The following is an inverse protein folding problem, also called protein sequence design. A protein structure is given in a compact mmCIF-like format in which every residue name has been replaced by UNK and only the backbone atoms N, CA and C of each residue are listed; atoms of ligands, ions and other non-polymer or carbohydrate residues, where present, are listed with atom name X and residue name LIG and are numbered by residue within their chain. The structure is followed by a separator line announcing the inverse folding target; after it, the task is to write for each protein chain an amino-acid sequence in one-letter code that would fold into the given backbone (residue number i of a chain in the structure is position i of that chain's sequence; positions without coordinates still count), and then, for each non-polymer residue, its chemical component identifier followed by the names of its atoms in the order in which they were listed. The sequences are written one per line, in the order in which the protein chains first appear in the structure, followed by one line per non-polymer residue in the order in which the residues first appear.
data_IF_881576882234
#
_entry.id   IF_881576882234
#
_cell.length_a   1.000
_cell.length_b   1.000
_cell.length_c   1.000
_cell.angle_alpha   90.00
_cell.angle_beta   90.00
_cell.angle_gamma   90.00
#
_symmetry.space_group_name_H-M   'P 1'
#
loop_
_entity.id
_entity.type
_entity.pdbx_description
1 polymer ?
#
# COMPACT_ATOMS: atom_id res chain seq x y z
N UNK A 1 2.29 -13.08 5.48
CA UNK A 1 1.98 -12.99 3.97
C UNK A 1 3.08 -13.22 2.99
N UNK A 2 4.01 -13.07 3.20
CA UNK A 2 5.29 -13.43 1.52
C UNK A 2 5.13 -14.97 1.53
N UNK A 3 4.78 -16.01 2.36
CA UNK A 3 4.87 -17.05 2.25
C UNK A 3 3.52 -17.64 1.41
N UNK A 4 2.33 -16.90 2.16
CA UNK A 4 1.34 -17.44 2.12
C UNK A 4 0.93 -16.96 0.26
N UNK A 5 1.43 -15.54 -0.25
CA UNK A 5 1.70 -15.43 -1.38
C UNK A 5 2.69 -15.81 -2.66
N UNK A 6 3.71 -16.62 -1.82
CA UNK A 6 4.51 -17.86 -2.42
C UNK A 6 5.84 -16.29 -3.47
N UNK A 7 5.47 -14.74 -2.47
CA UNK A 7 6.39 -14.20 -3.16
C UNK A 7 7.88 -14.65 -2.68
N UNK A 8 8.66 -13.53 -3.65
CA UNK A 8 10.15 -13.73 -2.53
C UNK A 8 10.02 -12.25 -1.80
N UNK A 9 11.21 -12.07 -1.04
CA UNK A 9 11.00 -10.87 -0.27
C UNK A 9 12.37 -10.05 -0.33
N UNK A 10 12.58 -8.48 -0.62
CA UNK A 10 13.89 -7.87 -0.60
C UNK A 10 13.57 -7.41 1.21
N UNK A 11 14.59 -7.75 1.96
CA UNK A 11 14.28 -6.74 3.42
C UNK A 11 15.30 -5.49 3.58
N UNK A 12 14.21 -4.78 3.90
CA UNK A 12 15.13 -3.30 4.15
C UNK A 12 14.81 -3.06 5.49
N UNK A 13 16.29 -2.65 5.59
CA UNK A 13 16.48 -1.90 7.12
C UNK A 13 17.12 -0.97 7.67
N UNK A 14 16.52 -0.03 8.90
CA UNK A 14 17.56 1.21 8.92
C UNK A 14 18.92 0.76 9.68
N UNK A 15 19.91 1.31 9.36
CA UNK A 15 21.14 1.49 9.71
C UNK A 15 21.41 2.61 10.94
N UNK A 16 20.39 3.27 10.74
CA UNK A 16 20.39 4.81 11.08
C UNK A 16 20.72 4.72 12.81
N UNK A 17 21.72 5.75 13.64
CA UNK A 17 21.84 5.61 14.81
C UNK A 17 22.54 4.14 15.46
N UNK A 18 22.75 2.72 14.43
CA UNK A 18 23.19 1.95 14.83
C UNK A 18 24.50 1.84 14.90
N UNK A 19 25.49 0.70 16.35
CA UNK A 19 26.79 0.48 15.82
C UNK A 19 26.83 -0.60 14.51
N UNK A 20 27.84 -0.76 13.82
CA UNK A 20 28.39 -1.82 12.97
C UNK A 20 28.06 -2.77 13.38
N UNK A 21 28.51 -3.42 14.53
CA UNK A 21 27.25 -5.08 15.51
C UNK A 21 25.90 -4.87 15.36
N UNK A 22 25.57 -3.89 15.76
CA UNK A 22 23.65 -3.94 15.96
C UNK A 22 23.32 -3.76 14.58
N UNK A 23 23.39 -3.53 13.56
CA UNK A 23 23.19 -3.46 11.64
C UNK A 23 23.17 -4.43 11.44
N UNK A 24 24.32 -5.57 11.76
CA UNK A 24 24.85 -6.70 11.33
C UNK A 24 24.07 -7.61 11.88
N UNK A 25 24.29 -7.48 13.40
CA UNK A 25 23.38 -8.85 13.88
C UNK A 25 21.63 -8.46 13.92
N UNK A 26 21.34 -7.41 13.64
CA UNK A 26 19.96 -6.68 13.46
C UNK A 26 19.21 -7.59 12.00
N UNK A 27 20.15 -7.35 11.02
CA UNK A 27 20.19 -8.04 9.62
C UNK A 27 19.99 -9.47 9.78
N UNK A 28 20.83 -10.21 10.08
CA UNK A 28 21.25 -11.19 10.49
C UNK A 28 19.80 -12.07 10.64
N UNK A 29 19.80 -11.90 11.76
CA UNK A 29 18.82 -12.22 12.87
C UNK A 29 17.37 -12.42 11.73
N UNK A 30 17.38 -10.98 11.08
CA UNK A 30 15.78 -10.56 10.08
C UNK A 30 15.33 -11.89 9.24
N UNK A 31 17.27 -12.11 8.49
CA UNK A 31 16.91 -12.69 7.41
C UNK A 31 16.89 -14.05 7.31
N UNK A 32 17.26 -14.65 8.60
CA UNK A 32 17.26 -16.09 9.45
C UNK A 32 15.64 -16.21 9.88
N UNK A 33 14.77 -15.08 9.95
CA UNK A 33 13.58 -15.41 10.17
C UNK A 33 12.92 -15.88 8.93
N UNK A 34 13.16 -15.32 7.91
CA UNK A 34 12.68 -15.38 6.86
C UNK A 34 12.84 -16.77 6.42
N UNK A 35 14.27 -17.14 5.88
CA UNK A 35 14.51 -18.27 5.61
C UNK A 35 14.29 -19.32 6.43
N UNK A 36 13.96 -19.41 8.14
CA UNK A 36 12.96 -20.78 8.80
C UNK A 36 11.55 -20.66 8.28
N UNK A 37 11.49 -19.55 7.86
CA UNK A 37 9.93 -19.80 7.17
C UNK A 37 9.72 -20.55 6.14
N UNK A 38 10.78 -20.80 5.20
CA UNK A 38 11.12 -21.31 3.89
C UNK A 38 10.50 -19.97 2.89
N UNK A 39 10.72 -18.57 3.02
CA UNK A 39 10.19 -17.49 2.28
C UNK A 39 12.34 -17.22 1.12
N UNK A 40 12.11 -17.40 0.13
CA UNK A 40 13.01 -17.05 -0.29
C UNK A 40 13.50 -15.29 -0.23
N UNK A 41 15.04 -14.86 0.39
CA UNK A 41 15.28 -13.61 0.68
C UNK A 41 16.26 -13.23 -1.49
N UNK A 42 15.27 -12.08 -1.87
CA UNK A 42 16.30 -11.73 -2.85
C UNK A 42 17.31 -10.80 -2.82
N UNK A 43 17.15 -9.67 -1.71
CA UNK A 43 18.08 -8.86 -1.75
C UNK A 43 17.69 -8.78 0.22
N UNK A 44 18.97 -8.06 0.51
CA UNK A 44 18.89 -7.46 1.88
C UNK A 44 19.91 -5.96 1.91
N UNK A 45 19.09 -4.81 2.46
CA UNK A 45 19.61 -3.21 2.34
C UNK A 45 19.61 -2.54 3.51
N UNK A 46 20.57 -2.69 3.89
CA UNK A 46 20.85 -1.85 5.21
C UNK A 46 20.94 -0.58 4.54
N UNK A 47 19.62 0.57 4.72
CA UNK A 47 19.79 1.90 4.73
C UNK A 47 20.23 2.96 5.77
N UNK A 48 20.47 4.09 5.44
CA UNK A 48 21.13 5.11 6.14
C UNK A 48 22.07 4.97 6.91
N UNK A 49 22.98 4.56 6.20
CA UNK A 49 24.34 3.56 7.18
C UNK A 49 25.25 4.69 7.14
N UNK A 50 26.36 5.26 8.50
CA UNK A 50 27.34 5.82 8.64
C UNK A 50 28.21 6.02 7.35
N UNK A 51 28.74 6.67 6.55
CA UNK A 51 29.59 6.28 5.33
C UNK A 51 30.90 5.52 5.64
N UNK A 52 31.74 6.16 7.07
CA UNK A 52 32.54 5.23 7.61
C UNK A 52 32.54 3.79 7.73
N UNK A 53 31.11 3.77 8.03
CA UNK A 53 30.84 1.99 8.73
C UNK A 53 30.39 1.48 7.15
N UNK A 54 30.19 1.51 6.33
CA UNK A 54 29.39 1.15 5.38
C UNK A 54 30.15 -0.45 4.73
N UNK A 55 31.59 0.21 4.49
CA UNK A 55 32.35 -1.21 3.79
C UNK A 55 32.59 -2.03 5.34
N UNK A 56 32.35 -1.81 5.95
CA UNK A 56 33.00 -2.88 7.59
C UNK A 56 31.58 -3.41 7.12
N UNK A 57 30.15 -3.11 7.59
CA UNK A 57 28.92 -4.03 7.66
C UNK A 57 29.08 -4.40 6.44
N UNK A 58 29.30 -4.59 5.00
CA UNK A 58 29.14 -5.16 3.80
C UNK A 58 29.89 -6.09 4.08
N UNK A 59 31.44 -6.32 4.43
CA UNK A 59 32.04 -7.39 4.42
C UNK A 59 31.63 -8.20 5.64
N UNK A 60 31.31 -7.84 6.91
CA UNK A 60 30.76 -8.59 7.91
C UNK A 60 28.93 -9.49 7.18
N UNK A 61 28.64 -8.57 6.75
CA UNK A 61 27.09 -9.29 6.01
C UNK A 61 27.67 -10.40 5.00
N UNK A 62 28.83 -10.33 4.17
CA UNK A 62 29.28 -10.89 2.98
C UNK A 62 29.79 -12.17 3.49
N UNK A 63 30.15 -12.28 4.95
CA UNK A 63 31.09 -13.60 5.64
C UNK A 63 29.73 -14.10 5.79
N UNK A 64 28.54 -14.10 6.86
CA UNK A 64 27.76 -14.37 7.23
C UNK A 64 26.46 -15.05 6.40
N UNK A 65 26.49 -14.07 5.35
CA UNK A 65 25.11 -14.38 4.42
C UNK A 65 25.47 -15.27 2.92
N UNK A 66 24.54 -16.19 2.61
CA UNK A 66 24.87 -16.74 1.53
C UNK A 66 25.23 -15.90 0.19
N UNK A 67 25.54 -16.68 -0.67
CA UNK A 67 26.19 -15.54 -1.66
C UNK A 67 25.07 -15.35 -2.79
N UNK A 68 24.29 -16.45 -2.86
CA UNK A 68 22.85 -15.77 -3.85
C UNK A 68 21.58 -14.80 -2.79
N UNK A 69 22.43 -14.07 -1.85
CA UNK A 69 21.59 -12.87 -1.41
C UNK A 69 22.28 -11.31 -1.67
N UNK A 70 21.34 -10.93 -2.62
CA UNK A 70 21.84 -9.42 -3.11
C UNK A 70 22.21 -8.68 -1.95
N UNK A 71 23.37 -7.94 -1.21
CA UNK A 71 23.44 -7.45 -0.84
C UNK A 71 23.74 -6.21 -0.61
N UNK A 72 22.97 -4.93 -0.54
CA UNK A 72 23.16 -3.40 -0.71
C UNK A 72 23.27 -2.64 1.22
N UNK A 73 24.49 -1.80 0.75
CA UNK A 73 24.61 -0.71 1.87
C UNK A 73 24.51 0.42 1.30
N UNK A 74 23.58 1.22 1.64
CA UNK A 74 23.21 2.43 1.68
C UNK A 74 23.41 3.59 2.72
N UNK A 75 24.64 4.51 1.98
CA UNK A 75 24.64 5.44 2.99
C UNK A 75 23.64 6.47 3.61
N UNK A 76 23.50 7.38 4.41
CA UNK A 76 22.90 8.60 5.09
C UNK A 76 23.44 9.26 3.41
N UNK A 77 22.14 9.96 2.92
CA UNK A 77 22.12 11.02 1.96
C UNK A 77 21.53 12.10 2.84
N UNK A 78 22.55 12.87 2.59
CA UNK A 78 22.03 14.46 3.11
C UNK A 78 20.85 15.19 2.26
N UNK A 79 20.98 15.11 1.30
CA UNK A 79 20.00 15.76 0.01
C UNK A 79 18.53 15.17 -0.02
N UNK A 80 18.70 14.06 0.42
CA UNK A 80 17.11 12.95 0.27
C UNK A 80 16.83 13.34 2.15
N UNK A 81 17.30 13.43 3.12
CA UNK A 81 16.86 14.17 4.85
C UNK A 81 16.87 15.23 4.66
N UNK A 82 17.14 16.43 3.61
CA UNK A 82 16.98 17.75 3.65
C UNK A 82 15.57 18.63 3.58
N UNK A 83 14.97 18.87 4.35
CA UNK A 83 13.35 19.49 4.43
C UNK A 83 13.30 20.56 2.80
N UNK A 84 12.41 20.54 1.95
CA UNK A 84 12.27 21.46 1.07
C UNK A 84 11.79 22.96 1.97
N UNK A 85 11.98 23.89 1.54
CA UNK A 85 11.03 25.50 1.34
C UNK A 85 9.75 25.30 1.50
N UNK A 86 9.04 24.26 0.73
CA UNK A 86 7.80 23.93 0.47
C UNK A 86 7.09 22.96 1.84
N UNK A 87 7.89 22.13 2.18
CA UNK A 87 7.75 21.82 3.41
C UNK A 87 8.05 22.24 4.75
N UNK A 88 8.88 22.92 4.14
CA UNK A 88 8.79 23.82 6.10
C UNK A 88 7.70 25.16 5.78
N UNK A 89 7.24 25.64 4.56
CA UNK A 89 6.06 26.54 4.67
C UNK A 89 5.21 25.72 5.45
N UNK A 90 4.69 24.58 4.91
CA UNK A 90 3.26 23.40 5.11
C UNK A 90 3.65 23.60 6.39
N UNK A 91 4.52 23.15 6.83
CA UNK A 91 4.82 22.75 8.51
C UNK A 91 4.87 23.84 9.23
N UNK A 92 5.17 25.19 9.29
CA UNK A 92 4.99 25.86 9.85
C UNK A 92 3.72 26.97 9.71
N UNK A 93 3.00 26.33 8.78
CA UNK A 93 1.60 27.27 8.48
C UNK A 93 2.25 28.69 7.74
N UNK A 94 3.13 28.96 7.18
CA UNK A 94 4.13 29.87 7.03
C UNK A 94 3.17 30.86 5.47
N UNK A 95 3.31 31.66 5.18
CA UNK A 95 3.11 32.67 3.88
C UNK A 95 3.82 32.92 3.60
N UNK A 96 4.20 33.02 2.13
CA UNK A 96 4.99 33.21 1.30
C UNK A 96 5.15 34.35 0.53
N UNK A 97 6.56 35.17 1.05
CA UNK A 97 6.44 37.05 1.04
C UNK A 97 6.91 37.39 -0.40
N UNK A 98 8.03 36.85 -0.53
CA UNK A 98 8.71 36.59 -1.93
C UNK A 98 8.85 35.37 -2.38
N UNK A 99 9.20 34.59 -3.53
CA UNK A 99 10.34 33.88 -4.04
C UNK A 99 9.12 32.56 -4.19
N UNK A 100 8.20 32.44 -4.02
CA UNK A 100 7.35 31.10 -4.83
C UNK A 100 8.26 30.53 -5.48
N UNK A 101 8.79 30.56 -6.51
CA UNK A 101 9.08 29.52 -7.37
C UNK A 101 10.30 28.68 -7.35
N UNK A 102 10.69 29.00 -5.82
CA UNK A 102 11.84 28.51 -5.27
C UNK A 102 11.81 27.40 -3.93
N UNK A 103 10.01 27.47 -3.96
CA UNK A 103 9.86 26.79 -2.79
C UNK A 103 10.52 25.11 -2.73
N UNK A 104 10.84 25.02 -3.99
CA UNK A 104 12.05 23.54 -3.82
C UNK A 104 13.31 23.41 -3.41
N UNK A 105 13.40 24.74 -2.77
CA UNK A 105 14.80 24.43 -2.18
C UNK A 105 15.15 24.31 -1.05
N UNK A 106 16.11 22.86 -1.01
CA UNK A 106 16.66 22.20 0.35
C UNK A 106 16.62 22.98 1.32
N UNK A 107 16.34 23.16 2.35
CA UNK A 107 17.52 23.36 3.20
C UNK A 107 18.50 22.50 4.44
N UNK A 108 19.20 22.31 4.17
CA UNK A 108 20.61 21.10 4.95
C UNK A 108 20.54 21.57 6.46
N UNK A 109 20.32 22.62 7.02
CA UNK A 109 20.41 23.44 7.99
C UNK A 109 20.36 24.62 8.59
N UNK A 110 19.62 25.36 9.57
CA UNK A 110 19.26 26.72 9.87
C UNK A 110 20.63 27.35 10.92
N UNK A 111 19.86 28.43 10.53
CA UNK A 111 20.90 29.70 11.56
C UNK A 111 19.94 30.50 12.15
N UNK A 112 20.18 31.02 13.27
CA UNK A 112 19.25 32.47 13.75
C UNK A 112 20.20 33.56 13.12
N UNK A 113 19.66 34.60 12.47
CA UNK A 113 19.75 35.76 12.26
C UNK A 113 20.41 36.49 13.60
N UNK A 114 20.70 36.27 14.55
CA UNK A 114 20.72 37.17 15.63
C UNK A 114 22.00 37.90 16.11
N UNK A 115 22.98 37.75 15.11
CA UNK A 115 24.31 38.55 15.21
C UNK A 115 24.00 39.51 14.45
N UNK A 116 25.52 40.36 14.62
CA UNK A 116 25.95 41.76 13.84
C UNK A 116 25.99 40.82 12.51
N UNK A 117 25.66 41.95 11.44
CA UNK A 117 25.98 41.12 9.71
C UNK A 117 27.32 40.66 10.14
N UNK A 118 28.51 41.18 9.97
CA UNK A 118 29.94 41.06 9.88
C UNK A 118 30.10 39.19 9.99
N UNK A 119 29.76 38.94 11.79
CA UNK A 119 29.96 37.54 12.24
C UNK A 119 28.98 36.62 11.23
N UNK A 120 27.45 37.20 11.21
CA UNK A 120 26.54 36.48 11.01
C UNK A 120 26.83 35.91 8.85
N UNK A 121 27.23 36.45 8.46
CA UNK A 121 28.28 36.13 7.22
C UNK A 121 28.73 35.12 6.85
N UNK A 122 29.84 35.21 8.12
CA UNK A 122 30.58 34.17 8.34
C UNK A 122 29.98 32.64 8.39
N UNK A 123 28.74 32.52 9.15
CA UNK A 123 28.21 31.16 9.03
C UNK A 123 27.25 30.99 7.73
N UNK A 124 27.18 31.13 6.53
CA UNK A 124 26.17 30.99 5.80
C UNK A 124 26.67 29.74 4.95
N UNK A 125 26.78 28.99 4.71
CA UNK A 125 26.82 27.56 3.71
C UNK A 125 26.04 27.29 3.12
N UNK A 126 25.93 26.37 2.13
CA UNK A 126 25.41 26.10 0.87
C UNK A 126 24.24 25.29 1.88
N UNK A 127 22.69 25.86 1.22
CA UNK A 127 21.55 25.52 1.61
C UNK A 127 21.04 25.72 2.87
N UNK A 128 21.73 27.17 3.72
CA UNK A 128 21.65 27.01 4.98
C UNK A 128 19.90 27.77 4.84
N UNK A 129 19.04 27.53 5.75
CA UNK A 129 17.63 28.01 5.71
C UNK A 129 18.00 29.35 7.08
N UNK A 130 17.91 30.87 7.23
CA UNK A 130 17.93 31.59 8.43
C UNK A 130 16.56 31.90 8.46
N UNK A 131 16.82 32.10 9.67
CA UNK A 131 15.74 32.26 10.54
C UNK A 131 15.74 33.62 11.31
N UNK A 132 14.96 34.61 11.28
CA UNK A 132 15.60 35.91 11.72
C UNK A 132 14.22 36.85 12.08
N UNK A 133 13.72 37.92 13.01
CA UNK A 133 12.65 38.32 13.53
C UNK A 133 12.35 39.19 12.43
N UNK A 134 11.20 39.51 11.85
CA UNK A 134 10.93 40.17 10.11
C UNK A 134 11.37 41.84 10.49
N UNK A 135 11.52 42.17 11.79
CA UNK A 135 12.52 43.67 11.87
C UNK A 135 13.97 43.63 12.07
N UNK A 136 14.27 42.51 11.92
CA UNK A 136 15.92 42.56 11.28
C UNK A 136 16.25 43.11 9.95
N UNK A 137 15.86 44.02 9.07
CA UNK A 137 16.26 44.59 8.32
C UNK A 137 17.73 44.48 7.93
N UNK A 138 18.79 44.80 8.35
CA UNK A 138 19.72 44.15 8.15
C UNK A 138 20.11 43.04 7.59
N UNK A 139 19.70 41.82 8.40
CA UNK A 139 20.02 40.28 8.25
C UNK A 139 19.16 40.63 6.72
N UNK A 140 18.13 40.29 6.77
CA UNK A 140 17.35 40.40 5.19
C UNK A 140 18.00 40.96 4.37
N UNK A 141 18.70 42.29 4.27
CA UNK A 141 19.29 42.80 2.59
C UNK A 141 20.62 42.00 3.56
N UNK A 142 21.62 41.81 4.10
CA UNK A 142 22.49 40.99 3.88
C UNK A 142 22.64 39.89 3.35
N UNK A 143 21.48 38.78 3.72
CA UNK A 143 20.73 37.77 3.14
C UNK A 143 20.56 37.37 1.54
N UNK A 144 20.01 38.79 1.23
CA UNK A 144 20.06 38.69 -0.11
C UNK A 144 20.93 38.84 -1.19
N UNK A 145 21.67 39.83 -0.45
CA UNK A 145 22.86 40.43 -1.15
C UNK A 145 23.95 39.37 -1.14
N UNK A 146 23.94 38.51 -0.14
CA UNK A 146 24.68 37.59 -0.11
C UNK A 146 24.71 36.06 -1.00
N UNK A 147 22.96 35.97 -1.08
CA UNK A 147 22.36 35.00 -2.28
C UNK A 147 22.78 35.56 -3.75
N UNK A 148 22.89 36.62 -4.11
CA UNK A 148 23.26 37.05 -5.04
C UNK A 148 25.09 36.96 -5.54
N UNK A 149 25.81 37.36 -4.53
CA UNK A 149 27.28 37.07 -4.57
C UNK A 149 28.17 35.78 -4.91
N UNK A 150 28.67 35.69 -5.78
CA UNK A 150 29.65 34.60 -6.16
C UNK A 150 30.37 34.45 -5.33
N UNK A 151 31.16 35.06 -4.31
CA UNK A 151 31.50 34.88 -3.18
C UNK A 151 31.09 34.36 -1.92
N UNK A 152 29.64 33.77 -1.77
CA UNK A 152 28.65 33.32 -1.05
C UNK A 152 28.35 31.79 -1.55
N UNK A 153 28.09 31.54 -1.08
CA UNK A 153 27.02 29.74 -1.02
C UNK A 153 26.10 30.15 -1.10
N UNK A 154 25.03 29.54 -2.20
CA UNK A 154 23.34 29.96 -2.12
C UNK A 154 22.65 29.40 -1.08
N UNK A 155 21.58 30.13 -0.60
CA UNK A 155 21.17 30.05 0.62
C UNK A 155 19.71 29.03 0.08
N UNK A 156 19.50 28.31 1.27
CA UNK A 156 18.18 27.55 0.82
C UNK A 156 16.55 28.65 0.59
N UNK A 157 16.74 29.43 2.13
CA UNK A 157 15.51 30.56 1.89
C UNK A 157 15.57 31.00 3.31
N UNK A 158 14.37 32.11 4.00
CA UNK A 158 14.33 32.65 4.53
C UNK A 158 13.39 32.48 5.98
N UNK A 159 12.98 32.66 7.04
CA UNK A 159 11.86 32.42 7.50
C UNK A 159 11.82 33.77 8.87
N UNK A 160 10.99 35.05 8.21
CA UNK A 160 11.01 35.92 8.84
C UNK A 160 9.60 35.87 10.02
N UNK A 161 10.30 35.88 11.73
CA UNK A 161 9.01 35.41 12.62
C UNK A 161 8.84 36.43 13.71
N UNK A 162 7.95 36.53 14.28
CA UNK A 162 7.40 37.76 15.71
C UNK A 162 6.40 37.96 15.06
N UNK A 163 5.94 38.09 13.74
CA UNK A 163 4.46 38.74 13.22
C UNK A 163 5.16 40.42 13.09
N UNK A 164 6.23 40.58 12.79
CA UNK A 164 6.23 42.04 13.04
C UNK A 164 6.19 42.06 11.26
N UNK A 165 6.01 43.97 10.97
CA UNK A 165 5.76 44.16 9.93
C UNK A 165 7.22 44.84 9.63
N UNK A 166 6.85 44.56 8.37
CA UNK A 166 8.54 44.80 7.88
C UNK A 166 8.66 46.24 7.01
N UNK A 167 9.50 47.08 7.36
CA UNK A 167 9.15 48.84 7.05
C UNK A 167 9.20 48.83 5.44
N UNK A 168 8.77 49.45 4.87
CA UNK A 168 8.04 49.66 3.63
C UNK A 168 8.63 50.00 2.58
N UNK A 169 10.22 50.68 2.85
CA UNK A 169 11.36 50.98 2.30
C UNK A 169 12.33 49.79 2.53
N UNK A 170 12.06 48.58 2.90
CA UNK A 170 12.35 47.43 2.66
C UNK A 170 11.86 46.53 1.61
N UNK A 171 10.57 46.67 2.04
CA UNK A 171 10.22 46.29 0.70
C UNK A 171 10.31 46.49 -0.59
N UNK A 172 10.43 47.81 -0.61
CA UNK A 172 10.41 48.37 -2.15
C UNK A 172 11.76 48.05 -2.62
N UNK A 173 12.97 47.87 -2.01
CA UNK A 173 14.16 47.45 -1.89
C UNK A 173 14.20 46.51 -2.60
N UNK A 174 13.46 45.05 -2.06
CA UNK A 174 13.25 43.67 -2.23
C UNK A 174 12.71 43.68 -3.53
N UNK A 175 11.66 44.10 -3.67
CA UNK A 175 11.13 44.51 -5.00
C UNK A 175 11.36 44.88 -6.39
N UNK A 176 12.25 45.61 -6.12
CA UNK A 176 13.07 46.18 -7.46
C UNK A 176 14.64 45.16 -7.62
N UNK A 177 14.75 44.36 -6.48
CA UNK A 177 15.71 42.77 -6.76
C UNK A 177 15.11 42.01 -7.50
N UNK A 178 15.97 41.18 -8.01
CA UNK A 178 16.14 40.03 -8.51
C UNK A 178 16.10 38.63 -7.37
N UNK A 179 14.59 38.57 -6.60
CA UNK A 179 14.93 37.67 -5.61
C UNK A 179 14.51 36.11 -5.92
N UNK A 180 15.47 35.18 -5.90
CA UNK A 180 15.92 34.33 -6.15
C UNK A 180 16.14 33.15 -5.10
N UNK A 181 15.75 33.40 -3.88
CA UNK A 181 15.02 32.50 -3.24
C UNK A 181 13.99 33.07 -2.17
N UNK A 182 13.04 31.66 -1.79
CA UNK A 182 11.49 31.94 -0.94
C UNK A 182 12.13 32.99 0.76
N UNK A 183 11.30 33.71 0.78
CA UNK A 183 11.24 34.41 1.82
C UNK A 183 9.88 34.19 2.78
N UNK A 184 9.98 33.23 4.07
CA UNK A 184 8.10 33.25 4.58
C UNK A 184 8.30 34.02 5.50
N UNK A 185 6.76 34.48 5.85
CA UNK A 185 6.71 34.78 7.03
C UNK A 185 6.05 34.06 7.76
N UNK A 186 6.04 34.02 9.32
CA UNK A 186 5.21 33.52 10.23
C UNK A 186 5.02 34.42 11.77
N UNK A 187 4.00 34.42 12.27
CA UNK A 187 3.66 34.59 13.60
C UNK A 187 4.54 34.36 15.11
N UNK A 188 5.23 33.25 14.92
CA UNK A 188 5.67 32.33 15.87
C UNK A 188 6.81 33.22 16.37
N UNK A 189 7.40 33.00 17.01
CA UNK A 189 8.71 33.53 18.10
C UNK A 189 10.27 32.31 17.23
N UNK A 190 10.94 33.25 17.00
CA UNK A 190 12.49 32.76 16.23
C UNK A 190 12.81 31.11 16.83
N UNK A 191 12.55 31.02 18.19
CA UNK A 191 12.63 29.88 19.22
C UNK A 191 11.99 28.93 18.27
N UNK A 192 10.73 29.58 18.80
CA UNK A 192 9.63 28.00 18.59
C UNK A 192 9.46 28.15 17.09
N UNK A 193 9.64 28.95 15.79
CA UNK A 193 9.52 28.40 14.77
C UNK A 193 10.82 27.71 14.18
N UNK A 194 12.06 27.71 15.04
CA UNK A 194 13.29 26.63 14.70
C UNK A 194 13.28 25.60 15.16
N UNK A 195 12.43 25.23 15.87
CA UNK A 195 11.95 24.07 16.83
C UNK A 195 11.35 23.18 16.40
N UNK A 196 10.14 23.83 15.37
CA UNK A 196 9.46 23.06 14.74
C UNK A 196 10.10 22.74 13.32
N UNK A 197 11.14 23.60 13.10
CA UNK A 197 12.17 23.25 11.28
C UNK A 197 12.89 21.95 11.43
N UNK A 198 13.21 22.06 13.17
CA UNK A 198 14.56 20.83 13.41
C UNK A 198 13.40 19.66 14.12
N UNK A 199 12.31 19.83 13.81
CA UNK A 199 11.23 18.53 13.89
C UNK A 199 11.19 17.80 12.85
N UNK A 200 10.98 18.38 11.37
CA UNK A 200 10.84 18.65 10.16
C UNK A 200 11.22 16.83 9.73
N UNK A 201 10.26 15.85 9.42
CA UNK A 201 11.59 14.47 8.92
C UNK A 201 10.52 14.43 7.49
N UNK A 202 11.74 14.96 6.40
CA UNK A 202 11.27 15.32 5.05
C UNK A 202 10.90 14.00 4.40
N UNK A 203 10.24 13.74 3.60
CA UNK A 203 9.44 13.08 2.90
C UNK A 203 9.64 12.80 1.36
N UNK A 204 9.83 11.52 0.37
CA UNK A 204 9.59 11.73 -0.85
C UNK A 204 8.49 11.99 -1.02
N UNK A 205 8.26 13.43 -1.86
CA UNK A 205 6.51 13.77 -2.24
C UNK A 205 6.88 13.45 -3.58
N UNK A 206 5.49 13.51 -4.21
CA UNK A 206 5.22 13.87 -5.91
C UNK A 206 5.65 14.88 -6.42
N UNK A 207 5.99 15.95 -5.10
CA UNK A 207 6.08 17.50 -5.41
C UNK A 207 7.61 17.87 -5.57
N UNK A 208 8.38 16.65 -4.95
CA UNK A 208 9.81 17.15 -5.02
C UNK A 208 10.76 15.80 -6.18
N UNK A 209 10.39 16.69 -7.25
CA UNK A 209 11.48 15.40 -8.84
C UNK A 209 12.59 15.01 -8.13
N UNK A 210 13.50 16.52 -7.46
CA UNK A 210 14.85 16.41 -7.36
C UNK A 210 15.26 15.38 -6.66
N UNK A 211 14.34 15.27 -5.35
CA UNK A 211 14.71 14.26 -4.25
C UNK A 211 14.25 12.91 -4.80
N UNK A 212 13.25 12.49 -5.67
CA UNK A 212 13.13 11.19 -6.73
C UNK A 212 13.80 10.77 -7.22
N UNK A 213 14.65 11.40 -8.06
CA UNK A 213 15.75 11.64 -8.86
C UNK A 213 16.96 10.52 -8.34
N UNK A 214 16.97 11.51 -7.33
CA UNK A 214 18.41 10.96 -6.26
C UNK A 214 17.77 10.25 -5.13
N UNK A 215 16.86 9.67 -4.78
CA UNK A 215 16.66 8.60 -4.12
C UNK A 215 16.70 7.31 -5.59
N UNK A 216 16.59 7.35 -6.48
CA UNK A 216 16.63 6.41 -7.45
C UNK A 216 17.70 5.82 -7.99
N UNK A 217 18.58 7.31 -8.24
CA UNK A 217 20.18 7.12 -8.40
C UNK A 217 21.11 6.62 -7.27
N UNK A 218 21.01 7.15 -6.25
CA UNK A 218 21.30 6.37 -5.08
C UNK A 218 21.04 5.16 -5.18
N UNK A 219 19.65 4.52 -5.14
CA UNK A 219 19.13 3.24 -5.53
C UNK A 219 20.02 2.34 -6.56
N UNK A 220 20.04 3.23 -7.67
CA UNK A 220 20.90 2.40 -8.60
C UNK A 220 22.38 2.40 -8.63
N UNK A 221 22.99 3.06 -7.65
CA UNK A 221 24.43 3.32 -7.10
C UNK A 221 25.08 2.23 -6.08
N UNK A 222 23.87 1.84 -5.17
CA UNK A 222 24.60 1.19 -4.02
C UNK A 222 23.70 -0.46 -4.35
N UNK A 223 22.79 -0.96 -5.26
CA UNK A 223 22.29 -2.20 -5.47
C UNK A 223 22.61 -2.17 -6.38
N UNK A 224 22.91 -3.43 -7.15
CA UNK A 224 22.64 -4.29 -8.52
C UNK A 224 21.23 -4.56 -8.79
N UNK A 225 20.72 -3.78 -9.62
CA UNK A 225 19.84 -4.07 -10.38
C UNK A 225 19.27 -4.56 -11.15
N UNK A 226 20.78 -4.84 -12.25
CA UNK A 226 20.38 -6.02 -12.94
C UNK A 226 20.31 -7.47 -12.89
N UNK A 227 21.13 -7.92 -11.38
CA UNK A 227 21.21 -8.86 -10.70
C UNK A 227 19.91 -9.04 -9.94
N UNK A 228 19.41 -8.22 -9.54
CA UNK A 228 18.13 -7.72 -8.86
C UNK A 228 16.85 -8.36 -9.69
N UNK A 229 16.84 -7.80 -10.85
CA UNK A 229 15.73 -8.13 -11.89
C UNK A 229 15.68 -9.76 -12.40
N UNK A 230 16.55 -9.64 -12.53
CA UNK A 230 17.20 -11.45 -13.11
C UNK A 230 16.41 -12.23 -12.05
N UNK A 231 17.17 -12.32 -10.98
CA UNK A 231 16.60 -13.05 -9.87
C UNK A 231 15.11 -12.95 -9.69
N UNK A 232 14.43 -11.54 -9.55
CA UNK A 232 12.89 -11.48 -9.49
C UNK A 232 11.77 -11.64 -10.88
N UNK A 233 12.69 -11.60 -12.30
CA UNK A 233 12.27 -12.95 -13.62
C UNK A 233 12.22 -14.57 -13.18
N UNK A 234 13.59 -14.79 -12.80
CA UNK A 234 13.76 -16.29 -12.63
C UNK A 234 12.84 -16.98 -11.17
N UNK A 235 12.30 -16.03 -10.73
CA UNK A 235 11.89 -16.73 -9.38
C UNK A 235 10.79 -17.59 -9.89
N UNK A 236 10.87 -18.84 -9.45
CA UNK A 236 9.38 -19.35 -9.79
C UNK A 236 9.08 -19.67 -8.18
N UNK A 237 7.76 -19.38 -7.61
CA UNK A 237 7.47 -19.77 -6.63
C UNK A 237 7.54 -21.05 -6.33
N UNK A 238 8.02 -21.44 -4.85
CA UNK A 238 7.84 -22.36 -4.33
C UNK A 238 5.92 -23.51 -4.44
N UNK A 239 5.55 -24.47 -4.97
CA UNK A 239 4.26 -24.93 -5.03
C UNK A 239 3.12 -23.66 -5.22
N UNK A 240 2.11 -24.24 -4.53
CA UNK A 240 0.21 -23.60 -4.67
C UNK A 240 0.15 -23.25 -3.24
N UNK A 241 0.24 -22.10 -3.35
CA UNK A 241 -0.22 -22.24 -1.43
C UNK A 241 -1.72 -22.18 -1.55
N UNK A 242 -1.92 -22.18 -0.56
CA UNK A 242 -3.47 -22.28 -0.14
C UNK A 242 -4.46 -21.10 -0.64
N UNK A 243 -3.53 -19.86 -0.61
CA UNK A 243 -4.60 -18.99 -1.23
C UNK A 243 -4.07 -18.18 -2.73
N UNK A 244 -3.13 -19.01 -3.20
CA UNK A 244 -3.12 -19.30 -4.73
C UNK A 244 -3.80 -20.37 -5.63
N UNK A 245 -4.34 -21.42 -4.57
CA UNK A 245 -5.62 -22.01 -5.35
C UNK A 245 -6.80 -22.00 -4.76
N UNK A 246 -7.25 -20.99 -4.27
CA UNK A 246 -8.56 -20.06 -4.11
C UNK A 246 -8.56 -19.68 -5.24
N UNK A 247 -7.66 -18.57 -4.99
CA UNK A 247 -7.59 -17.20 -6.29
C UNK A 247 -7.66 -18.04 -7.53
N UNK A 248 -6.99 -19.49 -7.98
CA UNK A 248 -7.40 -19.74 -8.86
C UNK A 248 -8.95 -20.48 -9.17
N UNK A 249 -9.03 -20.81 -8.39
CA UNK A 249 -10.72 -21.62 -8.42
C UNK A 249 -11.20 -20.40 -8.81
N UNK A 250 -11.38 -19.75 -7.87
CA UNK A 250 -12.55 -18.46 -7.84
C UNK A 250 -11.94 -18.10 -9.93
N UNK A 251 -10.93 -17.83 -10.37
CA UNK A 251 -10.48 -17.68 -11.64
C UNK A 251 -11.34 -18.03 -12.70
N UNK A 252 -11.01 -19.49 -12.61
CA UNK A 252 -11.69 -21.02 -13.06
C UNK A 252 -13.11 -20.70 -13.37
N UNK A 253 -13.87 -20.28 -12.04
CA UNK A 253 -15.57 -20.33 -11.70
C UNK A 253 -15.66 -19.34 -12.82
N UNK A 254 -15.16 -17.72 -12.61
CA UNK A 254 -15.49 -16.59 -13.34
C UNK A 254 -15.37 -17.09 -15.12
N UNK A 255 -14.33 -17.79 -15.51
CA UNK A 255 -14.51 -17.97 -16.66
C UNK A 255 -15.07 -18.95 -18.03
N UNK A 256 -15.56 -19.62 -16.81
CA UNK A 256 -16.54 -20.76 -17.01
C UNK A 256 -17.79 -20.78 -15.79
N UNK A 257 -18.52 -20.22 -15.87
CA UNK A 257 -19.71 -19.88 -14.81
C UNK A 257 -20.60 -21.09 -15.10
N UNK A 258 -20.52 -21.96 -14.14
CA UNK A 258 -21.78 -22.77 -13.98
C UNK A 258 -23.06 -22.50 -13.38
N UNK A 259 -24.11 -23.34 -13.47
CA UNK A 259 -25.22 -23.40 -12.72
C UNK A 259 -25.26 -24.48 -11.84
N UNK A 260 -25.17 -23.86 -10.52
CA UNK A 260 -25.01 -24.70 -8.58
C UNK A 260 -26.48 -24.80 -8.18
N UNK A 261 -27.24 -25.77 -8.33
CA UNK A 261 -28.32 -26.29 -7.45
C UNK A 261 -28.01 -26.18 -5.83
N UNK A 262 -28.51 -25.76 -5.16
CA UNK A 262 -28.66 -25.83 -3.30
C UNK A 262 -29.97 -26.25 -3.06
N UNK A 263 -30.00 -27.33 -2.92
CA UNK A 263 -31.24 -28.01 -2.27
C UNK A 263 -31.93 -27.83 -0.92
N UNK A 264 -30.74 -27.24 -0.75
CA UNK A 264 -31.07 -27.43 1.29
C UNK A 264 -31.03 -25.62 1.39
N UNK A 265 -31.84 -25.12 0.93
CA UNK A 265 -32.17 -23.72 0.68
C UNK A 265 -32.78 -23.01 2.03
N UNK A 266 -33.54 -23.39 2.95
CA UNK A 266 -33.97 -23.05 4.30
C UNK A 266 -32.62 -23.21 5.10
N UNK A 267 -31.33 -23.62 5.09
CA UNK A 267 -30.33 -23.65 6.02
C UNK A 267 -29.47 -22.40 5.80
N UNK A 268 -29.15 -21.67 7.14
CA UNK A 268 -28.72 -20.59 7.17
C UNK A 268 -27.22 -20.38 6.61
N UNK A 269 -26.68 -21.48 6.70
CA UNK A 269 -25.11 -21.60 6.36
C UNK A 269 -24.85 -21.75 4.95
N UNK A 270 -26.09 -22.59 3.97
CA UNK A 270 -26.45 -22.43 2.55
C UNK A 270 -26.96 -21.17 2.24
N UNK A 271 -27.83 -20.33 2.76
CA UNK A 271 -27.64 -18.56 2.39
C UNK A 271 -26.49 -17.63 2.34
N UNK A 272 -25.94 -18.20 3.44
CA UNK A 272 -24.98 -17.12 3.32
C UNK A 272 -23.70 -17.97 2.26
N UNK A 273 -23.46 -18.72 1.75
CA UNK A 273 -22.80 -19.06 1.44
C UNK A 273 -23.25 -18.97 -0.46
N UNK A 274 -24.34 -19.16 -0.38
CA UNK A 274 -25.19 -18.43 -1.81
C UNK A 274 -24.68 -17.43 -2.30
N UNK A 275 -25.03 -16.16 -0.93
CA UNK A 275 -24.71 -14.66 -0.68
C UNK A 275 -23.22 -14.30 -1.34
N UNK A 276 -22.27 -14.79 -0.77
CA UNK A 276 -20.97 -14.53 -0.65
C UNK A 276 -20.81 -15.28 -2.00
N UNK A 277 -20.97 -15.96 -2.74
CA UNK A 277 -20.63 -16.66 -4.28
C UNK A 277 -21.27 -15.61 -4.76
N UNK A 278 -22.59 -15.43 -5.22
CA UNK A 278 -23.33 -14.53 -6.09
C UNK A 278 -22.43 -13.14 -5.95
N UNK A 279 -22.13 -12.58 -4.70
CA UNK A 279 -20.88 -11.44 -4.64
C UNK A 279 -19.63 -11.14 -5.65
N UNK A 280 -19.38 -12.49 -5.18
CA UNK A 280 -18.10 -12.79 -5.78
C UNK A 280 -18.65 -12.99 -7.65
N UNK A 281 -19.71 -13.00 -8.12
CA UNK A 281 -19.88 -13.68 -9.88
C UNK A 281 -19.64 -14.65 -10.31
N UNK A 282 -19.28 -15.91 -9.23
CA UNK A 282 -18.37 -16.92 -9.87
C UNK A 282 -19.47 -18.21 -10.49
N UNK A 283 -20.56 -18.41 -10.24
CA UNK A 283 -21.39 -18.87 -10.24
C UNK A 283 -22.97 -18.78 -10.25
N UNK A 284 -23.63 -19.29 -11.26
CA UNK A 284 -25.68 -19.02 -11.01
C UNK A 284 -25.57 -20.08 -10.18
N UNK A 285 -26.56 -19.61 -9.29
CA UNK A 285 -26.84 -20.29 -8.11
C UNK A 285 -28.83 -20.83 -8.29
N UNK A 286 -29.45 -21.48 -7.82
CA UNK A 286 -30.87 -21.99 -7.78
C UNK A 286 -30.91 -22.43 -6.05
N UNK A 287 -31.76 -21.82 -5.70
CA UNK A 287 -32.02 -22.80 -3.90
C UNK A 287 -33.31 -23.16 -4.47
N UNK A 288 -33.09 -24.60 -3.83
CA UNK A 288 -34.72 -24.92 -3.25
C UNK A 288 -35.32 -25.01 -2.15
N UNK A 289 -36.59 -25.53 -2.44
CA UNK A 289 -37.15 -25.00 -1.01
C UNK A 289 -38.59 -23.72 -0.96
N UNK A 290 -39.49 -23.59 0.21
CA UNK A 290 -40.45 -23.23 -0.26
C UNK A 290 -39.94 -21.52 -0.23
N UNK A 291 -40.60 -20.71 -1.64
CA UNK A 291 -40.29 -19.18 -1.31
C UNK A 291 -40.44 -18.24 -0.46
N UNK A 292 -41.33 -18.45 0.60
CA UNK A 292 -41.70 -17.64 1.32
C UNK A 292 -40.94 -17.84 2.51
N UNK A 293 -40.75 -19.09 3.24
CA UNK A 293 -39.53 -18.93 4.24
C UNK A 293 -38.29 -18.86 4.24
N UNK A 294 -37.55 -19.09 2.67
CA UNK A 294 -36.37 -18.77 2.06
C UNK A 294 -36.04 -17.50 1.99
N UNK A 295 -37.32 -16.34 1.73
CA UNK A 295 -37.20 -15.09 1.62
C UNK A 295 -37.08 -14.45 2.99
N UNK A 296 -37.71 -15.37 3.54
CA UNK A 296 -37.92 -14.60 5.24
C UNK A 296 -36.56 -14.87 6.27
N UNK A 297 -35.95 -15.60 5.20
CA UNK A 297 -34.74 -16.22 5.98
C UNK A 297 -33.53 -15.52 5.14
N UNK A 298 -33.65 -15.02 4.13
CA UNK A 298 -32.53 -13.86 3.15
C UNK A 298 -32.94 -11.97 3.97
N UNK A 299 -34.34 -11.82 4.53
CA UNK A 299 -34.50 -10.70 5.14
C UNK A 299 -34.21 -10.81 6.94
N UNK A 300 -33.92 -12.13 7.06
CA UNK A 300 -33.43 -11.76 8.92
C UNK A 300 -32.28 -12.14 8.88
N UNK A 301 -31.60 -12.05 7.71
CA UNK A 301 -30.01 -12.29 7.90
C UNK A 301 -29.56 -11.48 7.43
N UNK A 302 -29.96 -10.44 6.75
CA UNK A 302 -29.87 -9.33 5.97
C UNK A 302 -29.00 -9.60 4.24
N UNK A 303 -29.13 -10.52 4.14
CA UNK A 303 -28.33 -10.83 2.94
C UNK A 303 -29.04 -10.42 1.37
N UNK A 304 -28.43 -10.48 0.36
CA UNK A 304 -28.52 -9.85 -1.30
C UNK A 304 -28.58 -10.83 -1.97
N UNK A 305 -29.53 -11.63 -1.69
CA UNK A 305 -30.50 -12.55 -3.11
C UNK A 305 -31.39 -11.81 -3.39
N UNK A 306 -31.97 -11.98 -4.75
CA UNK A 306 -32.80 -11.58 -5.25
C UNK A 306 -32.93 -12.24 -6.67
N UNK A 307 -34.18 -11.95 -6.94
CA UNK A 307 -34.83 -12.91 -8.18
C UNK A 307 -33.59 -12.43 -9.41
N UNK A 308 -32.86 -11.33 -9.76
CA UNK A 308 -31.81 -10.97 -10.66
C UNK A 308 -30.47 -11.31 -10.55
N UNK A 309 -30.26 -12.13 -8.97
CA UNK A 309 -29.21 -12.86 -8.81
C UNK A 309 -29.14 -14.39 -8.17
N UNK A 310 -30.25 -14.53 -7.85
CA UNK A 310 -30.33 -15.97 -7.34
C UNK A 310 -31.89 -15.99 -7.34
N UNK A 311 -31.93 -17.97 -8.17
CA UNK A 311 -33.39 -17.89 -8.30
C UNK A 311 -33.56 -19.14 -7.16
N UNK A 312 -34.92 -19.09 -6.64
CA UNK A 312 -35.85 -19.70 -5.70
C UNK A 312 -36.89 -20.71 -6.26
N UNK A 313 -36.72 -21.95 -6.38
CA UNK A 313 -37.49 -22.42 -6.90
C UNK A 313 -38.09 -23.52 -5.79
N UNK A 314 -39.43 -23.88 -5.06
CA UNK A 314 -40.44 -24.71 -4.55
C UNK A 314 -40.49 -26.06 -5.78
N UNK A 315 -39.76 -27.21 -5.25
CA UNK A 315 -40.09 -28.20 -6.22
C UNK A 315 -41.53 -28.55 -6.56
N UNK A 316 -42.33 -28.54 -6.00
CA UNK A 316 -43.88 -28.75 -5.98
C UNK A 316 -44.85 -27.40 -6.75
N UNK A 317 -44.53 -26.63 -6.93
CA UNK A 317 -44.65 -25.55 -7.88
C UNK A 317 -43.98 -25.23 -9.19
N UNK A 318 -43.39 -26.29 -9.49
CA UNK A 318 -42.25 -25.88 -10.65
C UNK A 318 -42.82 -26.60 -11.67
N UNK A 319 -43.13 -25.49 -13.01
CA UNK A 319 -42.92 -26.04 -14.16
C UNK A 319 -42.66 -27.58 -14.27
N UNK A 320 -41.38 -27.59 -13.95
CA UNK A 320 -40.71 -29.23 -14.12
C UNK A 320 -41.05 -30.20 -13.92
N UNK A 321 -42.02 -30.09 -12.50
CA UNK A 321 -42.24 -31.03 -11.56
C UNK A 321 -43.04 -32.21 -12.56
N UNK A 322 -44.11 -32.49 -13.38
CA UNK A 322 -44.82 -33.51 -14.00
C UNK A 322 -43.22 -34.47 -15.26
N UNK A 323 -42.50 -33.27 -15.98
CA UNK A 323 -41.19 -34.14 -16.62
C UNK A 323 -40.62 -34.87 -15.37
N UNK A 324 -40.14 -33.93 -14.48
CA UNK A 324 -39.21 -34.58 -13.61
C UNK A 324 -39.79 -35.73 -13.21
N UNK A 325 -40.91 -36.05 -12.41
CA UNK A 325 -41.70 -37.26 -12.23
C UNK A 325 -41.64 -38.40 -13.16
N UNK A 326 -42.04 -37.98 -13.83
CA UNK A 326 -42.09 -39.09 -15.21
C UNK A 326 -41.20 -39.45 -15.49
N UNK A 327 -39.56 -38.91 -15.43
CA UNK A 327 -38.71 -39.15 -16.16
C UNK A 327 -37.91 -40.14 -15.14
N UNK A 328 -38.03 -39.72 -13.95
CA UNK A 328 -37.62 -40.51 -12.51
C UNK A 328 -38.25 -42.01 -12.43
N UNK A 329 -39.61 -41.73 -13.16
CA UNK A 329 -40.41 -43.00 -12.96
C UNK A 329 -39.62 -44.03 -13.98
N UNK A 330 -39.62 -43.09 -15.29
CA UNK A 330 -39.11 -44.56 -16.50
C UNK A 330 -37.91 -44.58 -16.05
N UNK A 331 -36.94 -43.92 -15.32
CA UNK A 331 -35.37 -44.45 -15.36
C UNK A 331 -35.78 -45.36 -13.97
N UNK A 332 -37.10 -45.72 -13.15
CA UNK A 332 -36.39 -46.76 -12.11
C UNK A 332 -37.59 -47.98 -12.32
N UNK A 333 -38.85 -47.83 -13.43
CA UNK A 333 -39.68 -48.25 -13.52
C UNK A 333 -38.56 -49.72 -13.33
N UNK A 334 -37.95 -50.40 -14.22
CA UNK A 334 -37.19 -51.35 -13.67
C UNK A 334 -36.84 -51.82 -12.22
N UNK A 335 -37.00 -51.04 -11.93
CA UNK A 335 -36.50 -51.52 -10.40
C UNK A 335 -38.42 -51.47 -9.38
N UNK A 336 -38.90 -51.72 -9.74
CA UNK A 336 -40.63 -51.95 -9.05
C UNK A 336 -41.07 -50.32 -8.53
N UNK A 337 -41.06 -49.51 -8.80
CA UNK A 337 -40.77 -48.00 -8.36
C UNK A 337 -42.60 -47.95 -8.92
N UNK A 338 -43.07 -47.02 -8.12
CA UNK A 338 -44.42 -46.88 -8.93
C UNK A 338 -44.40 -45.07 -8.76
N UNK A 339 -45.25 -44.83 -9.69
CA UNK A 339 -45.29 -43.48 -10.42
C UNK A 339 -45.80 -42.27 -9.00
N UNK A 340 -46.57 -42.84 -8.22
CA UNK A 340 -47.01 -42.39 -7.11
C UNK A 340 -45.57 -42.35 -5.95
N UNK A 341 -44.59 -43.05 -5.90
CA UNK A 341 -43.84 -42.40 -4.82
C UNK A 341 -42.64 -41.62 -6.05
N UNK A 342 -42.64 -41.71 -7.33
CA UNK A 342 -42.03 -40.97 -7.76
C UNK A 342 -42.08 -39.21 -7.50
N UNK A 343 -43.54 -39.04 -7.59
CA UNK A 343 -44.44 -37.65 -7.19
C UNK A 343 -43.53 -37.65 -5.94
N UNK A 344 -43.53 -38.48 -4.77
CA UNK A 344 -43.54 -37.99 -3.47
C UNK A 344 -41.93 -37.89 -3.09
N UNK A 345 -41.11 -38.22 -3.93
CA UNK A 345 -39.33 -38.13 -3.84
C UNK A 345 -39.47 -36.80 -4.75
N UNK A 346 -39.88 -36.53 -5.59
CA UNK A 346 -39.72 -35.68 -6.36
C UNK A 346 -40.43 -33.64 -5.49
N UNK A 347 -41.24 -33.93 -4.86
CA UNK A 347 -41.21 -33.19 -3.41
C UNK A 347 -40.07 -32.64 -2.72
N UNK A 348 -38.74 -33.78 -2.62
CA UNK A 348 -37.70 -33.73 -1.93
C UNK A 348 -36.26 -32.73 -3.10
N UNK A 349 -36.08 -31.68 -2.41
CA UNK A 349 -35.14 -31.13 -2.72
C UNK A 349 -33.96 -31.76 -3.53
N UNK A 350 -33.52 -32.55 -2.68
CA UNK A 350 -31.95 -33.43 -3.57
C UNK A 350 -32.61 -34.06 -4.51
N UNK A 351 -33.80 -34.74 -4.58
CA UNK A 351 -34.19 -35.65 -5.76
C UNK A 351 -34.16 -34.89 -6.96
N UNK A 352 -35.26 -33.52 -6.65
CA UNK A 352 -35.74 -32.51 -7.59
C UNK A 352 -34.21 -31.96 -8.30
N UNK A 353 -33.47 -31.22 -7.53
CA UNK A 353 -31.92 -31.38 -7.96
C UNK A 353 -31.21 -31.56 -8.83
N UNK A 354 -31.11 -33.31 -8.33
CA UNK A 354 -30.60 -34.32 -9.01
C UNK A 354 -31.02 -34.47 -10.73
N UNK A 355 -32.99 -34.38 -10.61
CA UNK A 355 -32.94 -34.26 -11.91
C UNK A 355 -32.78 -32.95 -12.55
N UNK A 356 -32.89 -32.06 -11.79
CA UNK A 356 -32.25 -30.29 -12.67
C UNK A 356 -30.91 -30.43 -13.55
N UNK A 357 -30.20 -31.59 -12.94
CA UNK A 357 -28.75 -32.05 -13.54
C UNK A 357 -28.91 -32.52 -14.41
N UNK A 358 -29.84 -33.73 -14.49
CA UNK A 358 -30.02 -35.08 -14.99
C UNK A 358 -30.93 -34.04 -16.82
N UNK A 359 -31.28 -33.28 -16.31
CA UNK A 359 -31.86 -32.88 -17.37
C UNK A 359 -31.46 -31.71 -18.54
N UNK A 360 -29.85 -31.82 -17.58
CA UNK A 360 -29.06 -30.37 -18.12
C UNK A 360 -29.77 -29.00 -17.50
N UNK A 361 -30.58 -28.55 -17.36
CA UNK A 361 -31.36 -27.53 -16.60
C UNK A 361 -30.28 -26.82 -15.45
N UNK A 362 -29.22 -27.63 -14.95
CA UNK A 362 -28.54 -27.40 -13.94
C UNK A 362 -27.00 -27.80 -14.39
N UNK A 363 -25.97 -27.21 -14.13
CA UNK A 363 -24.48 -28.52 -14.41
C UNK A 363 -24.17 -28.85 -12.94
N UNK A 364 -24.52 -28.92 -12.15
CA UNK A 364 -24.50 -29.61 -10.98
C UNK A 364 -24.97 -29.33 -9.80
N UNK A 365 -25.16 -30.00 -8.25
CA UNK A 365 -25.96 -30.07 -7.33
C UNK A 365 -24.73 -30.04 -6.27
N UNK A 366 -24.70 -29.21 -5.13
CA UNK A 366 -23.87 -29.47 -3.68
C UNK A 366 -25.24 -29.66 -2.67
N UNK A 367 -25.00 -30.32 -1.94
CA UNK A 367 -25.90 -31.17 -1.06
C UNK A 367 -24.75 -31.46 0.07
N UNK A 368 -25.57 -31.41 1.72
CA UNK A 368 -24.80 -32.13 2.80
C UNK A 368 -24.86 -31.48 4.01
N UNK A 369 -25.86 -30.31 3.61
CA UNK A 369 -25.62 -29.46 5.22
C UNK A 369 -26.60 -29.63 6.13
N UNK A 370 -27.89 -30.65 5.53
CA UNK A 370 -28.58 -31.05 6.70
C UNK A 370 -28.65 -32.55 6.60
N UNK A 371 -28.51 -33.23 5.25
CA UNK A 371 -28.59 -34.27 4.73
C UNK A 371 -27.19 -35.23 4.88
N UNK A 372 -27.87 -36.27 6.07
CA UNK A 372 -26.03 -37.27 6.00
C UNK A 372 -25.77 -37.46 4.70
N UNK A 373 -24.69 -37.61 3.88
CA UNK A 373 -24.45 -38.73 2.98
C UNK A 373 -24.32 -40.36 3.28
#
# INVERSE_FOLDING_TARGET
IAKNLGSPVIIVLSGDGKSVSQAVTSAVVTINNFLDRKVKVLAVVINKVEEGDRKEIKKSLQNQLNKDIILAVIPKIQELKSPSMKEIKEHLGAEVMFGENFLSNPADHFIFGAMQISNFLKHIKKNVLIVTPADRADIILASLQANHSKNFPRIAGMVLTGGFEIAESVIKLIDGSDVNLPVLTVDDPSFYAATKVAGIHSKISPDCPDKILGAINTFRKYIDTEALEKEMINFVGVGMTPRMFQFQLVKWAKNKKKHIVLPEGKDDRILKAADRLVKQKVVKITLLGDVKEINASISRLGLNLNKDNCQIINPQDSFYYEDYCNTLYELRKGKNMPLEVAKDLMTDGAYFGTMMVHKGHADGMVSGAIHTT
#
